data_IF_447730290097
#
_entry.id   IF_447730290097
#
_cell.length_a   1.000
_cell.length_b   1.000
_cell.length_c   1.000
_cell.angle_alpha   90.00
_cell.angle_beta   90.00
_cell.angle_gamma   90.00
#
_symmetry.space_group_name_H-M   'P 1'
#
loop_
_entity.id
_entity.type
_entity.pdbx_description
1 polymer ?
#
# COMPACT_ATOMS: atom_id res chain seq x y z
N UNK A 1 -26.83 -3.61 3.77
CA UNK A 1 -25.48 -2.90 3.75
C UNK A 1 -24.74 -4.03 3.86
N UNK A 2 -25.02 -5.11 4.96
CA UNK A 2 -23.60 -6.39 5.52
C UNK A 2 -23.09 -7.48 4.54
N UNK A 3 -24.23 -7.78 3.65
CA UNK A 3 -24.28 -8.34 1.99
C UNK A 3 -23.95 -7.52 0.94
N UNK A 4 -24.31 -6.85 0.91
CA UNK A 4 -23.68 -5.45 -0.25
C UNK A 4 -24.52 -4.59 -0.36
N UNK A 5 -23.58 -3.21 -0.80
CA UNK A 5 -23.97 -1.87 -0.48
C UNK A 5 -25.33 -1.45 -1.15
N UNK A 6 -26.44 -2.17 -2.04
CA UNK A 6 -27.20 -1.97 -2.57
C UNK A 6 -28.29 -1.59 -1.28
N UNK A 7 -28.36 -2.46 -0.18
CA UNK A 7 -29.26 -2.32 0.94
C UNK A 7 -29.22 -1.29 1.18
N UNK A 8 -28.23 -0.32 0.83
CA UNK A 8 -28.76 1.18 1.08
C UNK A 8 -30.02 1.72 1.31
N UNK A 9 -30.02 1.75 -0.22
CA UNK A 9 -31.28 1.59 -0.65
C UNK A 9 -32.80 1.46 -0.13
N UNK A 10 -32.89 -0.26 0.73
CA UNK A 10 -34.03 -0.50 1.43
C UNK A 10 -33.77 0.66 2.56
N UNK A 11 -32.67 0.71 3.16
CA UNK A 11 -32.00 1.63 4.43
C UNK A 11 -33.20 2.68 4.18
N UNK A 12 -33.17 3.60 3.06
CA UNK A 12 -33.23 4.90 2.67
C UNK A 12 -34.93 4.73 2.68
N UNK A 13 -35.59 4.06 2.17
CA UNK A 13 -37.18 3.46 1.88
C UNK A 13 -37.81 3.17 3.63
N UNK A 14 -36.80 2.83 4.16
CA UNK A 14 -37.27 2.44 5.78
C UNK A 14 -37.30 3.96 6.61
N UNK A 15 -36.28 4.27 6.27
CA UNK A 15 -36.16 5.47 7.07
C UNK A 15 -37.50 6.97 6.61
N UNK A 16 -37.80 6.39 5.11
CA UNK A 16 -38.90 7.16 4.77
C UNK A 16 -39.89 6.55 5.81
N UNK A 17 -40.28 5.37 5.62
CA UNK A 17 -41.39 5.12 5.90
C UNK A 17 -41.61 5.05 7.54
N UNK A 18 -40.53 5.34 8.10
CA UNK A 18 -40.36 5.48 9.50
C UNK A 18 -40.84 7.11 10.10
N UNK A 19 -40.03 7.77 8.68
CA UNK A 19 -40.52 9.30 8.85
C UNK A 19 -41.83 9.48 8.56
N UNK A 20 -42.40 8.69 7.81
CA UNK A 20 -43.81 9.41 7.22
C UNK A 20 -44.95 8.82 8.91
N UNK A 21 -44.69 7.18 9.14
CA UNK A 21 -45.14 6.92 10.30
C UNK A 21 -45.28 8.02 11.43
N UNK A 22 -44.15 9.00 11.77
CA UNK A 22 -44.09 9.51 12.68
C UNK A 22 -44.47 11.08 12.38
N UNK A 23 -44.83 11.13 11.15
CA UNK A 23 -45.55 12.16 10.66
C UNK A 23 -47.06 12.39 11.04
N UNK A 24 -47.54 11.03 10.88
CA UNK A 24 -48.74 10.73 10.93
C UNK A 24 -48.98 11.09 12.14
N UNK A 25 -48.23 11.07 13.60
CA UNK A 25 -48.38 11.22 15.25
C UNK A 25 -48.08 12.81 14.93
N UNK A 26 -47.99 13.48 14.49
CA UNK A 26 -47.95 14.98 14.44
C UNK A 26 -49.90 15.59 15.06
N UNK A 27 -50.78 15.26 14.07
CA UNK A 27 -51.70 15.88 14.22
C UNK A 27 -52.65 15.38 15.58
N UNK A 28 -52.32 14.47 16.17
CA UNK A 28 -52.97 13.71 17.21
C UNK A 28 -52.86 14.18 18.38
N UNK A 29 -53.94 15.21 18.95
CA UNK A 29 -54.46 15.97 19.59
C UNK A 29 -54.16 15.20 21.26
N UNK A 30 -54.26 14.12 20.79
CA UNK A 30 -54.38 13.20 22.48
C UNK A 30 -52.81 13.22 23.49
N UNK A 31 -51.89 13.48 22.30
CA UNK A 31 -50.19 12.98 22.41
C UNK A 31 -49.60 14.72 22.92
N UNK A 32 -48.75 14.61 23.92
CA UNK A 32 -48.25 15.58 24.34
C UNK A 32 -46.81 16.07 23.72
N UNK A 33 -46.80 17.11 23.76
CA UNK A 33 -45.34 17.49 22.68
C UNK A 33 -44.41 16.90 23.21
N UNK A 34 -44.03 16.54 24.69
CA UNK A 34 -42.93 15.74 25.23
C UNK A 34 -42.93 14.11 24.81
N UNK A 35 -44.35 13.77 24.61
CA UNK A 35 -44.29 12.04 23.92
C UNK A 35 -44.02 11.86 22.67
N UNK A 36 -44.26 13.01 21.62
CA UNK A 36 -44.13 13.35 20.25
C UNK A 36 -41.95 12.94 20.38
N UNK A 37 -41.55 14.06 21.32
CA UNK A 37 -39.80 13.62 20.89
C UNK A 37 -39.61 12.74 21.85
N UNK A 38 -39.65 11.84 22.91
CA UNK A 38 -39.52 10.77 22.93
C UNK A 38 -39.79 9.82 22.08
N UNK A 39 -41.39 9.67 21.51
CA UNK A 39 -41.37 9.23 20.46
C UNK A 39 -40.15 8.89 18.66
N UNK A 40 -39.53 10.36 18.82
CA UNK A 40 -38.33 10.31 17.78
C UNK A 40 -37.59 10.06 18.34
N UNK A 41 -37.00 9.97 19.53
CA UNK A 41 -35.80 9.60 20.33
C UNK A 41 -35.72 7.97 19.81
N UNK A 42 -36.36 7.56 20.78
CA UNK A 42 -37.09 5.87 20.65
C UNK A 42 -37.02 5.49 18.84
N UNK A 43 -37.47 5.66 18.17
CA UNK A 43 -36.99 5.23 16.85
C UNK A 43 -35.61 5.65 16.13
N UNK A 44 -34.76 6.91 16.29
CA UNK A 44 -33.74 7.20 16.04
C UNK A 44 -33.11 6.25 16.88
N UNK A 45 -32.67 6.07 18.23
CA UNK A 45 -31.93 5.29 18.84
C UNK A 45 -31.85 3.58 18.53
N UNK A 46 -33.26 2.87 18.31
CA UNK A 46 -33.53 2.01 18.21
C UNK A 46 -33.21 1.70 16.22
N UNK A 47 -33.45 2.27 15.67
CA UNK A 47 -32.79 1.89 14.20
C UNK A 47 -31.08 2.38 13.97
N UNK A 48 -30.57 2.97 14.80
CA UNK A 48 -29.03 3.34 15.10
C UNK A 48 -28.85 2.04 15.74
N UNK A 49 -29.05 1.56 17.19
CA UNK A 49 -28.82 0.18 17.71
C UNK A 49 -28.87 -0.81 16.73
N UNK A 50 -29.87 -1.02 16.41
CA UNK A 50 -29.94 -2.29 15.37
C UNK A 50 -29.26 -2.64 14.02
N UNK A 51 -28.77 -1.33 12.98
CA UNK A 51 -27.73 -1.37 12.24
C UNK A 51 -27.13 -1.63 13.04
N UNK A 52 -26.35 -0.54 13.57
CA UNK A 52 -25.00 -0.58 14.05
C UNK A 52 -24.53 -2.13 14.39
N UNK A 53 -25.34 -2.57 15.51
CA UNK A 53 -25.46 -3.77 16.46
C UNK A 53 -24.75 -5.44 15.16
N UNK A 54 -25.95 -5.17 14.06
CA UNK A 54 -25.74 -6.23 13.11
C UNK A 54 -24.96 -5.98 11.85
N UNK A 55 -24.47 -4.44 11.49
CA UNK A 55 -23.34 -4.46 11.21
C UNK A 55 -21.83 -4.86 11.57
N UNK A 56 -22.01 -4.78 12.39
CA UNK A 56 -20.60 -4.38 13.63
C UNK A 56 -20.66 -6.49 14.01
N UNK A 57 -21.54 -7.00 14.07
CA UNK A 57 -21.11 -8.12 14.40
C UNK A 57 -21.39 -9.35 13.53
N UNK A 58 -21.57 -8.56 12.36
CA UNK A 58 -21.48 -9.24 11.12
C UNK A 58 -20.06 -9.41 10.37
N UNK A 59 -19.48 -8.31 10.72
CA UNK A 59 -18.11 -7.86 10.36
C UNK A 59 -16.84 -8.50 11.29
N UNK A 60 -17.50 -8.68 12.95
CA UNK A 60 -16.97 -8.86 13.52
C UNK A 60 -16.27 -10.82 13.70
N UNK A 61 -17.82 -11.55 13.27
CA UNK A 61 -17.70 -12.88 12.70
C UNK A 61 -16.85 -12.70 11.24
N UNK A 62 -16.84 -12.27 10.98
CA UNK A 62 -16.23 -12.14 9.36
C UNK A 62 -14.37 -12.73 9.80
N UNK A 63 -14.05 -11.01 11.04
CA UNK A 63 -12.55 -10.58 11.22
C UNK A 63 -12.75 -11.88 11.92
N UNK A 64 -12.92 -12.51 12.79
CA UNK A 64 -12.60 -13.99 13.45
C UNK A 64 -12.40 -15.01 13.11
N UNK A 65 -13.39 -15.30 12.17
CA UNK A 65 -13.55 -16.68 11.33
C UNK A 65 -12.21 -16.58 9.88
N UNK A 66 -12.00 -15.74 9.66
CA UNK A 66 -11.11 -15.41 7.85
C UNK A 66 -9.95 -14.96 8.92
N UNK A 67 -9.11 -16.12 9.93
CA UNK A 67 -7.90 -15.28 10.09
C UNK A 67 -7.12 -16.26 9.83
N UNK A 68 -6.62 -16.69 8.66
CA UNK A 68 -5.94 -17.18 7.80
C UNK A 68 -5.72 -16.33 6.26
N UNK A 69 -4.34 -16.11 5.91
CA UNK A 69 -3.52 -15.17 4.78
C UNK A 69 -4.49 -16.67 3.18
N UNK A 70 -4.84 -15.50 2.68
CA UNK A 70 -5.27 -16.19 1.26
C UNK A 70 -4.88 -15.08 0.08
N UNK A 71 -4.73 -15.63 -1.33
CA UNK A 71 -4.43 -15.23 -2.35
C UNK A 71 -4.81 -13.90 -2.71
N UNK A 72 -5.48 -13.00 -2.16
CA UNK A 72 -5.85 -11.75 -2.41
C UNK A 72 -5.61 -10.75 -1.04
N UNK A 73 -4.95 -11.11 0.06
CA UNK A 73 -4.86 -10.56 1.09
C UNK A 73 -3.91 -9.18 1.01
N UNK A 74 -3.20 -9.89 -0.30
CA UNK A 74 -2.01 -8.31 -0.77
C UNK A 74 -2.57 -6.82 -0.98
N UNK A 75 -4.46 -6.78 -1.20
CA UNK A 75 -5.19 -5.15 -1.08
C UNK A 75 -4.80 -4.76 0.26
N UNK A 76 -4.37 -5.77 1.48
CA UNK A 76 -4.61 -4.87 2.87
C UNK A 76 -2.95 -4.34 2.96
N UNK A 77 -3.40 -3.59 4.17
CA UNK A 77 -1.54 -3.18 4.68
C UNK A 77 -0.82 -4.67 5.07
N UNK A 78 0.26 -4.07 5.06
CA UNK A 78 1.71 -5.05 5.43
C UNK A 78 1.37 -5.54 6.97
N UNK A 79 1.09 -4.70 7.65
CA UNK A 79 0.73 -4.76 9.20
C UNK A 79 -1.03 -5.53 9.67
N UNK A 80 -1.56 -5.46 8.57
CA UNK A 80 -3.14 -6.52 8.26
C UNK A 80 -2.82 -7.80 8.03
N UNK A 81 -1.83 -7.68 7.38
CA UNK A 81 -1.91 -9.28 6.17
C UNK A 81 -0.77 -9.91 7.63
N UNK A 82 0.09 -9.39 8.67
CA UNK A 82 1.12 -10.08 9.18
C UNK A 82 0.67 -10.42 10.31
N UNK A 83 -1.11 -9.92 10.59
CA UNK A 83 -2.00 -10.58 11.62
C UNK A 83 -2.68 -11.22 11.69
N UNK A 84 -3.09 -12.06 9.75
CA UNK A 84 -3.35 -12.89 9.63
C UNK A 84 -2.55 -14.37 9.62
N UNK A 85 -2.67 -15.29 10.29
CA UNK A 85 -2.53 -17.15 10.20
C UNK A 85 -1.63 -17.17 8.73
N UNK A 86 -0.72 -17.57 8.88
CA UNK A 86 0.17 -17.85 7.30
C UNK A 86 0.47 -17.10 6.78
N UNK A 87 1.17 -16.78 5.36
CA UNK A 87 1.35 -16.06 4.48
C UNK A 87 2.20 -14.85 5.47
N UNK A 88 2.62 -13.67 4.56
CA UNK A 88 3.27 -12.49 5.31
C UNK A 88 3.47 -12.80 7.08
N UNK A 89 2.61 -13.52 7.81
CA UNK A 89 3.10 -13.74 8.92
C UNK A 89 3.88 -14.71 9.51
N UNK A 90 4.10 -15.16 8.38
CA UNK A 90 4.76 -16.54 8.35
C UNK A 90 6.35 -15.87 8.50
N UNK A 91 6.26 -14.98 7.57
CA UNK A 91 7.80 -14.52 6.73
C UNK A 91 8.65 -13.47 8.04
N UNK A 92 7.74 -12.72 8.38
CA UNK A 92 7.82 -11.22 8.78
C UNK A 92 8.45 -11.92 10.49
N UNK A 93 8.24 -13.39 11.07
CA UNK A 93 7.91 -13.26 11.94
C UNK A 93 9.16 -13.77 12.92
N UNK A 94 9.87 -12.63 13.97
CA UNK A 94 10.85 -12.78 14.32
C UNK A 94 11.98 -11.61 13.54
N UNK A 95 11.58 -10.99 12.69
CA UNK A 95 12.85 -10.20 12.22
C UNK A 95 13.11 -8.83 13.37
N UNK A 96 14.19 -8.45 13.14
CA UNK A 96 14.52 -7.41 14.00
C UNK A 96 13.15 -6.16 13.97
N UNK A 97 13.07 -5.86 14.90
CA UNK A 97 11.91 -4.74 14.62
C UNK A 97 12.34 -3.23 14.54
N UNK A 98 13.48 -2.88 15.29
CA UNK A 98 14.29 -1.56 14.78
C UNK A 98 15.48 -1.47 13.55
N UNK A 99 14.91 -0.75 12.54
CA UNK A 99 16.07 -0.59 11.60
C UNK A 99 16.95 0.56 11.83
N UNK A 100 18.21 -0.51 11.76
CA UNK A 100 19.69 0.30 12.38
C UNK A 100 20.56 0.09 10.62
N UNK A 101 21.33 0.99 10.89
CA UNK A 101 22.30 1.17 9.54
C UNK A 101 22.74 -0.91 9.62
N UNK A 102 23.03 -1.05 8.36
CA UNK A 102 23.28 -2.56 7.80
C UNK A 102 22.55 -3.31 8.30
N UNK A 103 21.06 -2.93 8.46
CA UNK A 103 20.39 -3.54 8.48
C UNK A 103 19.70 -3.47 7.07
N UNK A 104 18.86 -4.93 5.84
CA UNK A 104 18.52 -5.41 5.02
C UNK A 104 17.08 -5.36 5.19
N UNK A 105 16.42 -4.67 3.95
CA UNK A 105 14.83 -4.39 4.25
C UNK A 105 14.48 -4.60 3.20
N UNK A 106 12.74 -5.08 2.78
CA UNK A 106 12.21 -4.56 1.54
C UNK A 106 11.40 -3.44 1.79
N UNK A 107 11.21 -2.75 0.96
CA UNK A 107 10.54 -1.52 0.88
C UNK A 107 9.17 -1.64 0.06
N UNK A 108 7.50 -2.02 0.67
CA UNK A 108 6.45 -1.96 0.01
C UNK A 108 5.40 -0.81 0.47
N UNK A 109 5.21 -0.32 -1.34
CA UNK A 109 4.30 1.28 -1.06
C UNK A 109 3.16 0.57 0.05
N UNK A 110 2.66 1.57 0.90
CA UNK A 110 1.63 1.49 1.51
C UNK A 110 0.28 1.69 0.66
N UNK A 111 -0.29 2.24 0.56
CA UNK A 111 -1.40 2.49 0.12
C UNK A 111 -1.64 2.09 -1.81
N UNK A 112 -3.17 1.85 -1.79
CA UNK A 112 -3.21 1.46 -3.51
C UNK A 112 -2.60 0.16 -3.97
N UNK A 113 -2.25 -0.14 -4.53
CA UNK A 113 -1.20 -1.30 -5.23
C UNK A 113 -0.75 -1.74 -4.52
N UNK A 114 -0.37 -3.22 -4.18
CA UNK A 114 0.73 -4.01 -3.93
C UNK A 114 1.96 -3.25 -4.38
N UNK A 115 2.99 -3.12 -4.24
CA UNK A 115 4.07 -3.10 -5.17
C UNK A 115 5.64 -2.77 -3.78
N UNK A 116 6.83 -3.34 -4.46
CA UNK A 116 8.03 -3.28 -3.74
C UNK A 116 8.97 -2.92 -4.44
N UNK A 117 9.94 -1.65 -3.76
CA UNK A 117 10.67 -0.80 -4.76
C UNK A 117 11.61 -1.65 -4.90
N UNK A 118 12.21 -2.10 -6.16
CA UNK A 118 12.67 -2.70 -7.04
C UNK A 118 13.94 -2.59 -7.71
N UNK A 119 14.51 -3.24 -8.12
CA UNK A 119 15.85 -2.88 -8.97
C UNK A 119 16.43 -4.18 -9.67
N UNK A 120 17.14 -4.26 -10.89
CA UNK A 120 17.31 -5.18 -11.65
C UNK A 120 18.20 -4.81 -12.60
N UNK A 121 19.49 -5.76 -13.27
CA UNK A 121 20.59 -5.36 -13.66
C UNK A 121 20.55 -5.12 -15.13
N UNK A 122 19.24 -4.47 -15.24
CA UNK A 122 18.66 -3.20 -16.85
C UNK A 122 18.48 -1.42 -16.54
N UNK A 123 19.07 -1.27 -17.18
CA UNK A 123 19.35 0.56 -17.15
C UNK A 123 18.13 0.78 -18.10
N UNK A 124 17.53 2.36 -17.65
CA UNK A 124 16.94 3.14 -18.95
C UNK A 124 17.90 3.25 -20.14
N UNK A 125 16.63 3.18 -20.83
CA UNK A 125 17.08 3.46 -22.63
C UNK A 125 17.72 5.11 -23.04
N UNK A 126 18.42 5.45 -23.70
CA UNK A 126 19.47 6.60 -23.75
C UNK A 126 18.47 7.51 -23.85
N UNK A 127 17.00 7.62 -24.99
CA UNK A 127 15.99 8.07 -24.98
C UNK A 127 15.07 7.36 -24.75
N UNK A 128 13.62 7.66 -24.19
CA UNK A 128 12.42 7.47 -23.85
C UNK A 128 11.66 7.19 -25.10
N UNK A 129 10.37 6.92 -25.06
CA UNK A 129 9.73 6.72 -26.63
C UNK A 129 9.42 7.95 -27.05
N UNK A 130 9.44 9.03 -26.28
CA UNK A 130 9.10 10.31 -26.79
C UNK A 130 10.03 11.09 -27.04
N UNK A 131 11.20 10.77 -27.10
CA UNK A 131 12.24 11.34 -27.63
C UNK A 131 13.20 12.09 -26.26
N UNK A 132 12.83 12.34 -25.19
CA UNK A 132 13.64 12.91 -24.24
C UNK A 132 14.52 12.11 -23.91
N UNK A 133 15.69 12.76 -23.47
CA UNK A 133 17.14 11.69 -22.56
C UNK A 133 16.24 11.57 -21.46
N UNK A 134 17.07 10.04 -21.12
CA UNK A 134 17.45 9.63 -20.45
C UNK A 134 18.34 9.88 -19.56
N UNK A 135 18.86 9.40 -18.30
CA UNK A 135 20.05 8.97 -17.26
C UNK A 135 21.14 7.96 -17.91
N UNK A 136 20.68 6.93 -18.69
CA UNK A 136 20.93 5.63 -18.73
C UNK A 136 21.58 4.94 -17.58
N UNK A 137 21.21 4.96 -16.21
CA UNK A 137 21.15 4.66 -15.01
C UNK A 137 20.51 3.23 -15.07
N UNK A 138 20.85 2.28 -13.55
CA UNK A 138 20.11 1.21 -13.44
C UNK A 138 18.57 1.97 -13.42
N UNK A 139 17.69 0.79 -13.67
CA UNK A 139 16.45 1.22 -13.53
C UNK A 139 15.80 0.77 -11.65
N UNK A 140 15.04 1.58 -11.50
CA UNK A 140 14.44 1.06 -10.35
C UNK A 140 12.62 1.76 -10.27
N UNK A 141 12.41 0.84 -10.02
CA UNK A 141 10.98 0.45 -10.32
C UNK A 141 9.82 0.03 -9.39
N UNK A 142 8.84 -0.44 -9.29
CA UNK A 142 7.99 -0.99 -8.50
C UNK A 142 7.09 -2.28 -9.19
N UNK A 143 7.77 -3.17 -8.23
CA UNK A 143 7.58 -4.68 -8.85
C UNK A 143 6.13 -5.70 -7.56
N UNK A 144 5.07 -6.13 -8.25
CA UNK A 144 4.35 -6.58 -7.69
C UNK A 144 4.52 -7.81 -6.94
N UNK A 145 5.60 -8.55 -7.21
CA UNK A 145 5.59 -9.84 -6.66
C UNK A 145 7.05 -9.60 -5.45
N UNK A 146 7.40 -10.59 -4.50
CA UNK A 146 8.29 -10.63 -3.61
C UNK A 146 9.06 -11.30 -4.95
N UNK A 147 10.65 -10.84 -4.48
CA UNK A 147 11.80 -10.84 -5.14
C UNK A 147 13.18 -11.05 -4.62
N UNK A 148 14.23 -11.54 -4.47
CA UNK A 148 15.67 -11.21 -3.87
C UNK A 148 15.73 -10.16 -4.58
N UNK A 149 15.64 -9.25 -5.46
CA UNK A 149 16.26 -8.11 -5.90
C UNK A 149 15.11 -6.72 -5.59
N UNK A 150 14.11 -7.06 -4.53
CA UNK A 150 13.49 -6.33 -3.62
C UNK A 150 14.19 -5.71 -2.29
N UNK A 151 15.11 -6.33 -1.92
CA UNK A 151 16.34 -6.46 -1.16
C UNK A 151 17.19 -5.04 -1.28
N UNK A 152 16.72 -4.03 -0.27
CA UNK A 152 18.01 -2.54 -0.16
C UNK A 152 18.46 -2.89 1.59
N UNK A 153 19.98 -2.21 1.75
CA UNK A 153 20.59 -2.26 2.65
C UNK A 153 20.95 -1.11 2.96
N UNK A 154 20.15 -0.16 4.35
CA UNK A 154 20.52 1.17 4.74
C UNK A 154 21.87 0.99 5.17
N UNK A 155 22.66 2.46 4.89
CA UNK A 155 23.46 2.73 4.98
C UNK A 155 23.91 4.02 5.74
N UNK A 156 25.18 4.60 6.93
CA UNK A 156 25.56 5.59 6.67
C UNK A 156 25.91 6.90 5.75
N UNK A 157 25.87 7.94 5.33
CA UNK A 157 26.35 8.57 4.46
C UNK A 157 27.74 8.73 4.73
N UNK A 158 28.59 8.96 6.20
CA UNK A 158 30.03 8.90 6.53
C UNK A 158 31.07 7.56 6.44
N UNK A 159 29.97 6.56 6.37
CA UNK A 159 31.12 5.16 6.54
C UNK A 159 30.26 4.74 5.53
N UNK A 160 31.65 3.55 5.12
CA UNK A 160 31.65 2.50 3.78
C UNK A 160 31.45 1.15 4.54
N UNK A 161 31.30 0.94 5.59
CA UNK A 161 30.82 0.09 6.53
C UNK A 161 29.25 -0.67 5.92
N UNK A 162 28.93 -2.07 5.63
CA UNK A 162 27.96 -2.56 5.20
C UNK A 162 27.36 -3.43 6.52
N UNK A 163 27.88 -3.40 7.74
CA UNK A 163 27.73 -4.56 8.49
C UNK A 163 27.40 -3.88 9.54
N UNK A 164 25.85 -4.12 10.25
CA UNK A 164 25.69 -3.99 11.81
C UNK A 164 26.38 -3.55 12.92
N UNK A 165 27.56 -2.65 13.23
CA UNK A 165 28.24 -2.51 13.90
C UNK A 165 27.70 -2.34 15.57
N UNK A 166 27.73 -2.57 16.33
CA UNK A 166 27.16 -3.17 18.06
C UNK A 166 27.81 -1.84 18.94
N UNK A 167 27.08 -1.29 19.32
CA UNK A 167 25.54 -1.14 19.68
C UNK A 167 25.08 -0.48 18.50
N UNK A 168 23.78 -1.32 18.13
CA UNK A 168 22.81 -0.80 17.28
C UNK A 168 22.48 0.53 17.09
N UNK A 169 22.57 1.81 16.68
CA UNK A 169 21.77 2.80 16.89
C UNK A 169 20.15 2.62 15.58
N UNK A 170 19.23 2.61 16.35
CA UNK A 170 18.23 2.79 15.61
C UNK A 170 17.99 3.99 14.59
N UNK A 171 17.79 3.75 13.46
CA UNK A 171 17.25 5.21 12.51
C UNK A 171 16.34 5.60 13.04
N UNK A 172 16.11 7.21 13.04
CA UNK A 172 15.14 8.05 13.67
C UNK A 172 14.51 8.98 12.81
N UNK A 173 13.13 9.39 13.20
CA UNK A 173 12.45 10.45 12.31
C UNK A 173 14.11 11.59 12.23
N UNK A 174 13.82 11.96 10.72
CA UNK A 174 15.02 13.12 10.42
C UNK A 174 16.35 12.84 10.12
N UNK A 175 16.72 11.66 10.08
CA UNK A 175 17.82 10.80 9.90
C UNK A 175 18.08 10.75 8.59
N UNK A 176 19.55 11.22 7.84
CA UNK A 176 19.84 11.14 6.41
C UNK A 176 20.31 9.79 6.36
N UNK A 177 19.68 8.63 5.13
CA UNK A 177 20.42 7.56 4.87
C UNK A 177 20.89 7.05 3.75
N UNK A 178 21.64 6.44 3.28
CA UNK A 178 21.45 6.20 1.72
C UNK A 178 20.87 4.79 2.00
N UNK A 179 20.42 4.32 0.90
CA UNK A 179 19.75 2.91 0.22
C UNK A 179 20.63 2.73 -0.91
N UNK A 180 20.75 1.12 -0.48
CA UNK A 180 21.88 0.52 -1.49
C UNK A 180 21.38 -0.97 -2.11
N UNK A 181 21.06 -1.34 -3.58
CA UNK A 181 20.09 -2.34 -3.88
C UNK A 181 21.12 -3.76 -3.46
N UNK A 182 20.32 -4.62 -2.71
CA UNK A 182 21.41 -5.64 -2.02
C UNK A 182 22.02 -6.54 -3.09
N UNK A 183 21.51 -6.52 -4.66
CA UNK A 183 22.25 -7.76 -5.08
C UNK A 183 23.64 -6.82 -5.91
N UNK A 184 22.77 -5.94 -6.44
CA UNK A 184 23.55 -5.08 -7.67
C UNK A 184 24.30 -4.05 -6.61
N UNK A 185 24.40 -3.99 -5.50
CA UNK A 185 25.31 -2.72 -4.60
C UNK A 185 25.28 -1.68 -5.53
N UNK A 186 24.39 -0.66 -5.93
CA UNK A 186 23.99 0.27 -6.40
C UNK A 186 23.18 0.97 -5.68
N UNK A 187 23.56 2.60 -5.54
CA UNK A 187 22.93 3.23 -4.49
C UNK A 187 21.39 3.88 -5.14
N UNK A 188 20.69 4.33 -4.63
CA UNK A 188 19.20 4.28 -4.95
C UNK A 188 19.57 6.27 -5.24
N UNK A 189 19.14 6.58 -6.02
CA UNK A 189 19.79 7.78 -6.28
C UNK A 189 18.35 8.35 -6.88
N UNK A 190 18.71 10.00 -7.06
CA UNK A 190 17.45 11.00 -8.12
C UNK A 190 18.49 12.09 -8.72
N UNK A 191 17.87 12.58 -9.40
CA UNK A 191 18.97 13.41 -10.49
C UNK A 191 17.92 14.72 -10.93
N UNK A 192 18.22 15.50 -11.70
CA UNK A 192 17.40 15.88 -12.86
C UNK A 192 16.83 15.92 -13.74
N UNK A 193 16.68 14.76 -14.46
CA UNK A 193 16.45 14.53 -15.40
C UNK A 193 14.95 13.58 -15.05
N UNK A 194 14.08 13.95 -16.32
CA UNK A 194 12.50 13.94 -16.15
C UNK A 194 12.26 12.51 -15.88
N UNK A 195 11.22 11.86 -15.56
CA UNK A 195 10.89 10.75 -15.38
C UNK A 195 10.32 9.70 -16.44
N UNK A 196 10.54 9.05 -16.80
CA UNK A 196 9.93 8.50 -18.07
C UNK A 196 8.34 8.48 -18.37
N UNK A 197 7.74 8.01 -17.38
CA UNK A 197 5.79 8.47 -17.52
C UNK A 197 5.63 9.21 -16.81
N UNK A 198 6.06 10.20 -16.19
CA UNK A 198 5.81 11.52 -15.42
C UNK A 198 6.76 12.17 -15.37
N UNK A 199 6.62 13.47 -16.24
CA UNK A 199 8.00 14.69 -16.99
C UNK A 199 8.04 15.66 -15.99
N UNK A 200 6.85 15.54 -14.88
CA UNK A 200 7.28 16.90 -14.17
C UNK A 200 7.95 16.28 -12.94
N UNK A 201 7.94 14.84 -12.53
CA UNK A 201 9.15 14.05 -11.04
C UNK A 201 10.56 13.81 -11.99
N UNK A 202 11.10 13.59 -11.02
CA UNK A 202 12.45 13.10 -11.10
C UNK A 202 12.74 11.67 -11.37
N UNK A 203 13.24 11.60 -12.20
CA UNK A 203 14.08 9.94 -12.43
C UNK A 203 14.57 9.51 -11.21
N UNK A 204 13.92 8.46 -10.83
CA UNK A 204 14.69 7.90 -9.95
C UNK A 204 15.77 6.31 -10.22
N UNK A 205 16.47 6.59 -10.00
CA UNK A 205 17.61 5.22 -10.31
C UNK A 205 18.28 4.20 -9.77
N UNK A 206 19.29 3.79 -10.11
CA UNK A 206 20.28 3.17 -8.91
C UNK A 206 21.71 3.59 -9.75
N UNK A 207 22.29 4.43 -8.82
CA UNK A 207 23.76 5.41 -9.56
C UNK A 207 24.20 3.89 -10.15
N UNK A 208 24.86 4.99 -11.56
CA UNK A 208 25.42 3.93 -12.30
C UNK A 208 26.91 4.98 -12.73
N UNK A 209 28.44 4.70 -12.05
CA UNK A 209 29.50 5.95 -12.83
C UNK A 209 29.50 5.31 -13.83
N UNK A 210 29.37 6.09 -14.99
CA UNK A 210 30.27 6.24 -15.93
C UNK A 210 31.15 7.23 -16.46
N UNK A 211 31.90 7.14 -15.15
CA UNK A 211 33.49 8.21 -15.42
C UNK A 211 33.11 10.04 -15.79
N UNK A 212 31.37 10.25 -15.66
CA UNK A 212 30.90 11.24 -16.08
C UNK A 212 30.74 12.18 -14.89
N UNK A 213 30.45 13.56 -15.54
CA UNK A 213 30.88 15.30 -14.43
C UNK A 213 29.52 14.95 -13.67
N UNK A 214 29.01 13.94 -13.75
CA UNK A 214 27.60 14.00 -12.69
C UNK A 214 27.65 13.49 -11.47
N UNK A 215 27.66 13.85 -10.23
CA UNK A 215 28.29 13.37 -8.94
C UNK A 215 26.38 12.70 -8.63
N UNK A 216 27.01 10.93 -7.60
CA UNK A 216 25.44 10.67 -7.34
C UNK A 216 25.06 11.58 -6.26
N UNK A 217 23.59 11.60 -6.31
CA UNK A 217 22.67 12.28 -5.39
C UNK A 217 21.94 11.25 -4.35
N UNK A 218 22.72 10.37 -3.69
CA UNK A 218 22.03 9.19 -3.19
C UNK A 218 21.59 9.50 -1.56
N UNK A 219 21.59 10.66 -1.27
CA UNK A 219 21.09 10.74 -0.16
C UNK A 219 19.68 11.08 0.37
N UNK A 220 19.31 10.24 1.37
CA UNK A 220 17.56 10.24 1.51
C UNK A 220 17.14 10.15 2.97
N UNK A 221 16.76 11.25 3.16
CA UNK A 221 15.64 11.74 4.61
C UNK A 221 14.80 10.75 4.88
N UNK A 222 14.95 10.08 6.23
CA UNK A 222 13.96 9.61 6.47
C UNK A 222 12.46 9.91 7.45
N UNK A 223 11.22 10.01 7.05
CA UNK A 223 9.71 10.82 7.52
C UNK A 223 9.16 9.88 8.35
N UNK A 224 8.75 9.58 9.34
CA UNK A 224 7.90 8.97 9.82
C UNK A 224 6.26 9.68 9.90
N UNK A 225 5.70 8.91 9.33
CA UNK A 225 4.38 9.94 8.99
C UNK A 225 3.79 9.33 10.07
N UNK A 226 3.31 8.13 10.81
CA UNK A 226 2.20 7.75 11.84
C UNK A 226 3.36 7.38 13.37
N UNK A 227 3.89 8.71 13.90
CA UNK A 227 4.96 8.45 15.34
C UNK A 227 4.18 8.53 16.88
N UNK A 228 2.98 7.46 16.44
CA UNK A 228 2.14 7.15 18.07
C UNK A 228 3.14 6.48 18.37
N UNK A 229 3.89 4.89 17.86
CA UNK A 229 4.70 4.63 18.51
C UNK A 229 6.20 4.80 18.81
N UNK A 230 6.88 6.64 18.91
CA UNK A 230 8.11 6.45 18.71
C UNK A 230 8.79 7.35 17.65
N UNK A 231 9.62 8.44 17.19
CA UNK A 231 10.54 8.49 16.59
C UNK A 231 11.71 7.49 15.73
N UNK A 232 11.64 6.10 16.23
CA UNK A 232 12.77 5.07 15.56
C UNK A 232 11.59 4.30 14.48
N UNK A 233 12.15 4.24 13.50
CA UNK A 233 11.88 3.20 12.12
C UNK A 233 11.44 2.05 12.72
N UNK A 234 10.57 1.33 12.19
CA UNK A 234 9.82 -0.09 13.05
C UNK A 234 9.90 -0.85 11.71
N UNK A 235 9.91 -1.88 11.47
CA UNK A 235 9.93 -2.84 10.51
C UNK A 235 8.19 -3.00 11.18
N UNK A 236 7.01 -3.49 9.91
CA UNK A 236 5.92 -3.16 9.61
C UNK A 236 5.21 -2.46 10.10
N UNK A 237 5.13 -1.64 11.41
CA UNK A 237 4.77 -0.43 12.04
C UNK A 237 4.83 1.08 11.48
N UNK A 238 5.81 1.32 11.01
CA UNK A 238 5.95 2.37 10.86
C UNK A 238 6.05 2.76 9.18
N UNK A 239 5.37 3.94 9.08
CA UNK A 239 5.16 4.45 7.43
C UNK A 239 5.80 5.50 7.13
N UNK A 240 6.72 5.23 6.38
CA UNK A 240 7.76 6.43 5.84
C UNK A 240 7.80 6.82 4.82
N UNK A 241 8.15 8.66 4.58
CA UNK A 241 8.69 8.86 3.24
C UNK A 241 10.23 9.28 3.43
N UNK A 242 10.78 8.46 2.15
CA UNK A 242 12.11 9.29 1.54
C UNK A 242 12.06 10.50 1.08
N UNK A 243 12.69 11.25 1.60
CA UNK A 243 13.03 12.47 1.07
C UNK A 243 14.41 12.78 0.88
N UNK A 244 14.41 12.65 -0.90
CA UNK A 244 15.77 12.95 -1.57
C UNK A 244 16.11 14.21 -0.80
N UNK A 245 17.29 14.24 -0.58
CA UNK A 245 18.08 15.58 -0.34
C UNK A 245 19.02 15.94 -1.26
N UNK A 246 18.61 16.80 -2.49
CA UNK A 246 19.57 17.40 -3.56
C UNK A 246 20.47 18.58 -3.14
N UNK A 247 21.22 18.09 -3.93
CA UNK A 247 22.68 19.40 -3.69
C UNK A 247 22.07 20.68 -3.42
N UNK A 248 20.99 21.83 -4.00
CA UNK A 248 20.52 22.89 -4.03
C UNK A 248 19.54 23.11 -3.02
N UNK A 249 19.40 22.19 -1.90
CA UNK A 249 18.43 22.51 -1.00
C UNK A 249 17.28 21.90 -1.03
N UNK A 250 16.29 21.55 -2.84
CA UNK A 250 15.44 21.07 -3.22
C UNK A 250 15.47 19.56 -2.48
N UNK A 251 13.89 19.49 -2.10
CA UNK A 251 13.24 18.46 -1.40
C UNK A 251 12.48 17.74 -2.19
N UNK A 252 12.56 15.83 -2.70
CA UNK A 252 11.89 15.24 -3.59
C UNK A 252 11.62 14.03 -2.61
N UNK A 253 10.09 13.85 -2.42
CA UNK A 253 9.10 12.39 -1.56
C UNK A 253 9.53 11.19 -3.07
N UNK A 254 10.06 10.54 -2.76
CA UNK A 254 9.99 8.97 -3.51
C UNK A 254 8.57 8.50 -3.36
N UNK A 255 8.11 8.60 -4.59
CA UNK A 255 6.87 8.13 -5.39
C UNK A 255 6.57 6.99 -5.88
N UNK A 256 5.83 5.98 -5.75
CA UNK A 256 4.77 5.29 -6.66
C UNK A 256 4.08 6.41 -7.20
N UNK A 257 4.12 6.12 -8.80
CA UNK A 257 3.31 7.43 -9.89
C UNK A 257 2.24 6.59 -9.75
N UNK A 258 1.64 5.50 -10.16
CA UNK A 258 0.83 4.69 -10.93
C UNK A 258 0.50 4.34 -12.03
N UNK A 259 1.71 5.00 -13.03
CA UNK A 259 1.87 4.87 -14.19
C UNK A 259 2.53 2.96 -14.06
N UNK A 260 2.88 2.32 -15.40
CA UNK A 260 3.30 1.35 -16.22
C UNK A 260 4.66 2.15 -16.67
N UNK A 261 5.58 1.30 -16.89
CA UNK A 261 6.49 1.51 -18.03
C UNK A 261 6.39 0.55 -18.92
N UNK A 262 6.77 0.76 -19.93
CA UNK A 262 6.96 0.07 -21.92
C UNK A 262 7.37 -1.38 -21.46
N UNK A 263 7.62 -2.01 -22.47
CA UNK A 263 8.21 -3.28 -22.51
C UNK A 263 9.56 -3.46 -21.95
N UNK A 264 10.58 -2.12 -22.60
CA UNK A 264 12.26 -2.04 -21.46
C UNK A 264 11.83 -2.00 -20.05
N UNK A 265 10.66 -1.74 -19.66
CA UNK A 265 10.74 -1.31 -18.46
C UNK A 265 10.62 -2.75 -17.26
N UNK A 266 9.64 -3.80 -18.69
CA UNK A 266 9.01 -4.80 -18.22
C UNK A 266 8.00 -5.19 -17.54
N UNK A 267 7.36 -3.85 -18.00
CA UNK A 267 5.76 -3.54 -17.71
C UNK A 267 5.33 -3.19 -16.15
N UNK A 268 6.59 -3.38 -15.57
CA UNK A 268 6.87 -2.86 -14.13
C UNK A 268 6.31 -1.83 -13.42
N UNK A 269 6.14 -0.81 -12.85
CA UNK A 269 5.73 0.41 -12.60
C UNK A 269 6.57 1.09 -11.84
N UNK A 270 6.43 2.29 -12.72
CA UNK A 270 7.20 3.62 -12.21
C UNK A 270 7.20 4.03 -10.96
N UNK A 271 8.63 4.61 -10.36
CA UNK A 271 8.93 5.17 -9.38
C UNK A 271 9.80 6.19 -9.29
N UNK A 272 9.48 7.53 -8.65
CA UNK A 272 9.63 8.89 -9.23
C UNK A 272 9.90 9.66 -7.53
N UNK A 273 10.71 10.63 -7.69
CA UNK A 273 10.66 11.48 -7.02
C UNK A 273 10.35 13.08 -7.71
N UNK A 274 8.95 13.15 -6.46
CA UNK A 274 8.24 14.33 -6.63
C UNK A 274 8.34 15.14 -5.82
N UNK A 275 7.69 16.72 -6.30
CA UNK A 275 8.29 17.62 -5.74
C UNK A 275 7.50 17.80 -3.98
N UNK A 276 6.01 17.43 -4.34
CA UNK A 276 4.93 17.43 -3.38
C UNK A 276 5.52 16.14 -2.90
N UNK A 277 5.81 17.05 -1.66
CA UNK A 277 6.26 15.98 -0.39
C UNK A 277 5.16 14.99 0.65
N UNK A 278 4.15 15.86 0.64
CA UNK A 278 2.68 15.14 1.04
C UNK A 278 2.16 14.85 0.69
N UNK A 279 2.19 13.26 0.41
CA UNK A 279 1.18 12.73 -0.39
C UNK A 279 0.79 11.18 0.03
N UNK A 280 0.32 10.12 -0.25
CA UNK A 280 -0.31 8.98 0.19
C UNK A 280 0.39 8.09 -0.43
N UNK A 281 0.55 8.48 -1.99
CA UNK A 281 1.55 7.70 -2.71
C UNK A 281 3.26 7.16 -2.41
N UNK A 282 3.26 8.51 -1.58
CA UNK A 282 4.88 8.57 -1.13
C UNK A 282 5.41 7.91 0.66
N UNK A 283 4.25 6.91 0.56
CA UNK A 283 4.16 6.42 1.62
C UNK A 283 4.53 4.79 1.58
N UNK A 284 5.83 4.56 2.46
CA UNK A 284 6.42 3.27 2.43
C UNK A 284 6.60 2.87 3.56
N UNK A 285 6.21 1.21 3.77
CA UNK A 285 6.66 0.25 5.18
C UNK A 285 7.42 -0.75 4.76
N UNK A 286 8.55 -0.87 5.81
CA UNK A 286 9.62 -2.09 5.86
C UNK A 286 8.13 -3.21 5.96
N UNK A 287 8.50 -4.15 5.01
CA UNK A 287 7.57 -5.61 5.15
C UNK A 287 8.75 -6.35 6.00
N UNK A 288 9.67 -6.76 4.99
CA UNK A 288 10.74 -7.57 5.76
C UNK A 288 11.76 -6.98 5.79
N UNK A 289 12.82 -7.77 7.27
CA UNK A 289 13.83 -7.32 7.66
C UNK A 289 14.93 -8.14 8.40
N UNK A 290 15.79 -7.98 8.11
CA UNK A 290 17.55 -8.85 8.67
C UNK A 290 18.39 -8.04 8.81
N UNK A 291 19.29 -8.62 9.60
CA UNK A 291 20.67 -7.67 10.06
C UNK A 291 21.80 -8.20 8.90
N UNK A 292 22.57 -7.49 8.37
CA UNK A 292 23.78 -7.67 7.79
C UNK A 292 24.75 -8.31 8.45
N UNK A 293 25.28 -9.50 8.16
CA UNK A 293 26.04 -10.70 8.93
C UNK A 293 27.58 -10.71 8.16
N UNK A 294 27.90 -10.21 7.25
CA UNK A 294 29.26 -10.58 6.44
C UNK A 294 29.12 -9.36 5.87
N UNK A 295 30.60 -8.76 5.89
CA UNK A 295 31.17 -7.83 5.00
C UNK A 295 31.56 -7.80 3.10
N UNK A 296 31.31 -9.59 3.35
CA UNK A 296 31.65 -9.96 1.95
C UNK A 296 30.61 -9.80 1.02
N UNK A 297 30.62 -9.36 -0.68
CA UNK A 297 29.29 -8.82 -1.15
C UNK A 297 28.81 -10.28 -1.46
N UNK A 298 30.02 -11.01 -2.41
CA UNK A 298 30.14 -12.76 -2.74
C UNK A 298 28.76 -13.61 -1.61
N UNK A 299 29.48 -13.56 -0.61
CA UNK A 299 28.29 -14.22 0.54
C UNK A 299 27.13 -13.76 1.44
N UNK A 300 27.39 -11.79 0.90
CA UNK A 300 25.75 -11.48 1.56
C UNK A 300 24.90 -12.00 0.36
N UNK A 301 25.49 -11.62 -1.71
CA UNK A 301 24.24 -12.08 -2.32
C UNK A 301 23.70 -13.94 -1.90
N UNK A 302 24.89 -14.90 -1.36
CA UNK A 302 24.52 -16.06 -1.10
C UNK A 302 23.88 -16.46 0.15
N UNK A 303 23.68 -15.00 0.74
CA UNK A 303 22.65 -15.55 2.28
C UNK A 303 21.19 -14.83 1.61
N UNK A 304 21.46 -13.76 0.80
CA UNK A 304 20.48 -13.29 0.35
C UNK A 304 19.49 -14.32 -0.59
N UNK A 305 20.01 -15.06 -1.13
CA UNK A 305 19.23 -16.55 -2.11
C UNK A 305 19.13 -17.40 -1.10
N UNK A 306 19.87 -17.87 -0.40
CA UNK A 306 20.32 -18.98 0.27
C UNK A 306 19.07 -18.90 1.51
N UNK A 307 18.79 -17.85 1.94
CA UNK A 307 17.57 -17.73 3.33
C UNK A 307 16.54 -18.15 2.73
N UNK A 308 16.14 -19.09 3.48
CA UNK A 308 14.93 -20.61 3.72
C UNK A 308 14.57 -19.19 5.28
N UNK A 309 13.00 -19.00 4.74
CA UNK A 309 12.61 -17.82 6.00
C UNK A 309 11.80 -18.66 7.27
N UNK A 310 13.01 -19.06 8.26
CA UNK A 310 12.42 -19.48 9.42
C UNK A 310 11.91 -18.58 10.29
N UNK A 311 10.83 -18.84 11.13
CA UNK A 311 9.59 -18.03 12.12
C UNK A 311 9.80 -17.91 13.03
N UNK A 312 9.71 -17.01 14.05
CA UNK A 312 9.24 -16.81 15.33
C UNK A 312 8.50 -15.71 15.82
N UNK A 313 7.22 -15.96 17.06
CA UNK A 313 6.60 -14.41 16.77
C UNK A 313 5.39 -13.37 16.29
N UNK A 314 4.30 -13.26 16.47
CA UNK A 314 3.28 -12.24 15.07
C UNK A 314 3.08 -11.20 15.23
N UNK A 315 2.44 -10.58 14.56
CA UNK A 315 2.00 -9.22 14.74
C UNK A 315 0.26 -9.03 15.57
N UNK A 316 0.00 -8.44 16.20
CA UNK A 316 -1.51 -8.24 16.49
C UNK A 316 -2.16 -6.91 16.38
N UNK A 317 -2.83 -6.88 15.69
CA UNK A 317 -4.16 -5.72 14.98
C UNK A 317 -5.36 -5.70 16.28
N UNK A 318 -6.04 -4.82 16.61
CA UNK A 318 -6.90 -4.53 17.25
C UNK A 318 -8.19 -5.00 16.09
N UNK A 319 -9.47 -4.98 16.72
CA UNK A 319 -10.82 -5.11 15.82
C UNK A 319 -10.90 -4.07 15.01
N UNK A 320 -10.61 -2.80 15.81
CA UNK A 320 -10.77 -1.09 14.79
C UNK A 320 -10.12 -1.27 13.98
N UNK A 321 -8.94 -1.52 14.21
CA UNK A 321 -8.01 -0.94 12.89
C UNK A 321 -8.65 -1.91 11.70
N UNK A 322 -8.49 -3.20 11.87
CA UNK A 322 -8.90 -4.08 10.88
C UNK A 322 -10.06 -4.07 10.17
N UNK A 323 -10.98 -3.59 10.92
CA UNK A 323 -12.66 -3.06 10.39
C UNK A 323 -12.25 -1.59 9.57
N UNK A 324 -12.08 -0.27 10.29
CA UNK A 324 -11.82 0.89 9.86
C UNK A 324 -10.94 0.26 7.81
N UNK A 325 -9.86 -0.30 8.23
CA UNK A 325 -8.84 -0.63 6.78
C UNK A 325 -9.87 -1.31 5.80
N UNK A 326 -10.37 -2.35 6.34
CA UNK A 326 -11.44 -2.90 5.82
C UNK A 326 -12.40 -2.19 4.96
N UNK A 327 -13.38 -1.23 5.47
CA UNK A 327 -13.89 -0.38 4.81
C UNK A 327 -13.51 0.57 4.31
N UNK A 328 -12.75 0.61 4.54
CA UNK A 328 -11.74 1.88 3.92
C UNK A 328 -11.74 1.19 2.46
N UNK A 329 -11.16 0.24 2.20
CA UNK A 329 -10.66 -0.48 1.07
C UNK A 329 -11.82 -1.01 0.31
N UNK A 330 -13.20 -1.55 0.80
CA UNK A 330 -14.74 -1.53 0.36
C UNK A 330 -15.18 -0.64 -0.28
N UNK A 331 -15.20 0.66 0.26
CA UNK A 331 -15.18 1.41 -0.38
C UNK A 331 -14.72 2.50 -1.51
N UNK A 332 -13.70 1.94 -1.51
CA UNK A 332 -12.70 3.11 -2.62
C UNK A 332 -12.09 2.27 -3.23
N UNK A 333 -11.38 0.60 -3.01
CA UNK A 333 -11.05 -0.29 -3.86
C UNK A 333 -11.88 -0.85 -5.11
N UNK A 334 -12.77 -0.67 -5.14
CA UNK A 334 -13.83 -1.30 -6.28
C UNK A 334 -13.67 -0.51 -7.41
N UNK A 335 -12.64 0.43 -8.10
CA UNK A 335 -12.61 1.15 -9.08
C UNK A 335 -11.58 0.83 -10.37
N UNK A 336 -10.85 -0.26 -9.79
CA UNK A 336 -10.51 -1.23 -10.68
C UNK A 336 -10.85 -2.42 -11.72
N UNK A 337 -12.35 -2.47 -11.05
CA UNK A 337 -13.31 -3.46 -12.51
C UNK A 337 -14.04 -2.38 -13.22
N UNK A 338 -13.78 -1.36 -13.41
CA UNK A 338 -14.64 -0.66 -14.51
C UNK A 338 -14.76 -1.09 -16.13
N UNK A 339 -13.98 -2.33 -15.76
CA UNK A 339 -14.29 -3.17 -17.61
C UNK A 339 -15.14 -2.85 -17.98
N UNK A 340 -16.06 -2.75 -18.99
CA UNK A 340 -17.42 -3.04 -19.66
C UNK A 340 -17.01 -4.12 -20.49
N UNK A 341 -17.87 -5.56 -19.38
CA UNK A 341 -17.94 -6.95 -20.01
C UNK A 341 -18.47 -6.65 -21.28
N UNK A 342 -18.70 -7.47 -22.18
CA UNK A 342 -19.84 -7.55 -23.41
C UNK A 342 -20.93 -7.87 -22.72
N UNK A 343 -21.73 -8.37 -21.58
CA UNK A 343 -22.68 -8.76 -21.35
C UNK A 343 -23.27 -7.74 -19.86
N UNK A 344 -22.36 -6.56 -20.22
CA UNK A 344 -23.17 -5.59 -18.96
C UNK A 344 -24.03 -4.78 -19.85
N UNK A 345 -25.27 -4.67 -19.39
CA UNK A 345 -26.38 -3.77 -19.39
C UNK A 345 -26.17 -2.53 -18.90
N UNK A 346 -26.94 -1.80 -19.32
CA UNK A 346 -27.63 -0.27 -18.71
C UNK A 346 -28.30 -0.64 -17.89
N UNK A 347 -28.15 0.74 -17.01
CA UNK A 347 -29.80 1.02 -15.85
C UNK A 347 -31.08 1.06 -16.27
N UNK A 348 -30.89 1.67 -17.89
CA UNK A 348 -31.98 1.48 -18.47
C UNK A 348 -32.92 0.98 -19.76
N UNK A 349 -31.97 -0.51 -19.37
CA UNK A 349 -32.08 -1.83 -19.79
C UNK A 349 -33.15 -2.21 -19.15
N UNK A 350 -32.76 -2.18 -17.68
CA UNK A 350 -33.45 -3.25 -16.93
C UNK A 350 -35.33 -3.39 -16.86
N UNK A 351 -35.64 -1.97 -16.92
CA UNK A 351 -37.17 -2.17 -16.51
C UNK A 351 -37.84 -2.72 -18.13
N UNK A 352 -37.26 -2.93 -19.22
CA UNK A 352 -38.27 -3.14 -20.34
C UNK A 352 -36.88 -4.23 -20.64
N UNK A 353 -36.40 -4.70 -19.93
CA UNK A 353 -35.93 -6.17 -20.14
C UNK A 353 -34.98 -5.98 -21.95
N UNK A 354 -34.68 -5.49 -22.48
CA UNK A 354 -34.18 -5.29 -23.65
C UNK A 354 -32.93 -6.32 -23.97
N UNK A 355 -31.95 -5.98 -23.05
CA UNK A 355 -30.91 -6.76 -22.92
C UNK A 355 -30.99 -7.95 -21.74
N UNK A 356 -30.59 -9.26 -21.82
CA UNK A 356 -30.50 -10.43 -21.77
C UNK A 356 -29.31 -10.64 -21.02
N UNK A 357 -28.58 -10.91 -19.85
CA UNK A 357 -26.99 -11.51 -19.18
C UNK A 357 -26.57 -12.85 -19.62
N UNK A 358 -26.51 -13.61 -20.15
CA UNK A 358 -25.69 -14.84 -20.66
C UNK A 358 -24.90 -15.21 -19.01
N UNK A 359 -25.37 -16.85 -18.59
CA UNK A 359 -24.78 -17.02 -17.40
C UNK A 359 -23.96 -18.39 -17.45
N UNK A 360 -24.28 -19.48 -18.64
CA UNK A 360 -24.04 -20.00 -19.01
C UNK A 360 -24.13 -20.23 -20.41
N UNK A 361 -23.07 -20.50 -21.39
CA UNK A 361 -23.24 -21.31 -22.76
C UNK A 361 -22.42 -22.34 -23.17
N UNK A 362 -23.00 -23.48 -23.45
CA UNK A 362 -21.85 -24.74 -24.07
C UNK A 362 -22.97 -25.49 -25.36
N UNK A 363 -22.36 -25.92 -25.86
CA UNK A 363 -22.96 -26.57 -27.49
C UNK A 363 -24.27 -27.37 -27.04
N UNK A 364 -24.70 -28.24 -26.17
CA UNK A 364 -25.85 -28.73 -25.79
C UNK A 364 -27.00 -28.02 -24.96
N UNK A 365 -26.25 -27.03 -23.86
CA UNK A 365 -27.04 -26.39 -23.26
C UNK A 365 -26.64 -24.75 -22.72
N UNK A 366 -27.89 -23.81 -22.89
CA UNK A 366 -27.31 -22.52 -22.66
C UNK A 366 -28.43 -21.60 -21.47
N UNK A 367 -27.94 -20.81 -20.15
CA UNK A 367 -28.33 -20.18 -18.87
C UNK A 367 -28.24 -19.08 -19.33
N UNK A 368 -28.93 -18.48 -20.00
CA UNK A 368 -29.38 -16.49 -20.24
C UNK A 368 -30.63 -15.71 -19.32
#
# INVERSE_FOLDING_TARGET
MCVKYVGFYSMILALFLIARDYWSLLPKKTLSSAMLWVHLLIRIVVLIIVIATTYLSIFYVHLAILSKAGPHDSVMTSAFQASLEGGLASITKGQPLEVTHGSQITLRHTYGRACWLHSHNHVYPLRYPDGRGSSHQQQVTCYSFKDVNNWWIVKRPDKNDLVVTKPSEPIRHGDVIQLVHGITSRALNSHDVAAPMTPQSQEVSCYIDYNVSMPSQNLWRVEITNRDHGDAWHAIQSQVRLIHVHANGAEFALKFSGRQLPDWGFNQHEVVADRLIDQSNSIWNVEEHRYTKSEDQKQRERELISAEMIPLQATALSFWEKFAELQIKMLFGGQESQNSHMYSSGPFEWPLMSRGIAYWVSNDSNVS
#
